data_IF_641497102793
#
_entry.id   IF_641497102793
#
_cell.length_a   1.000
_cell.length_b   1.000
_cell.length_c   1.000
_cell.angle_alpha   90.00
_cell.angle_beta   90.00
_cell.angle_gamma   90.00
#
_symmetry.space_group_name_H-M   'P 1'
#
loop_
_entity.id
_entity.type
_entity.pdbx_description
1 polymer ?
#
# COMPACT_ATOMS: atom_id res chain seq x y z
N UNK A 1 11.96 8.70 3.09
CA UNK A 1 11.02 8.41 4.39
C UNK A 1 11.48 6.99 4.91
N UNK A 2 10.82 6.60 6.79
CA UNK A 2 10.79 5.42 6.52
C UNK A 2 9.36 5.20 7.13
N UNK A 3 9.36 4.30 8.09
CA UNK A 3 8.03 3.94 8.79
C UNK A 3 7.68 2.21 8.95
N UNK A 4 7.19 2.00 10.04
CA UNK A 4 6.94 0.83 10.65
C UNK A 4 5.46 0.10 9.49
N UNK A 5 5.71 -1.25 9.03
CA UNK A 5 4.97 -2.24 8.48
C UNK A 5 5.11 -3.44 8.79
N UNK A 6 3.70 -3.94 8.41
CA UNK A 6 3.22 -5.49 8.75
C UNK A 6 3.18 -6.23 7.40
N UNK A 7 4.29 -6.99 7.31
CA UNK A 7 4.24 -8.06 6.44
C UNK A 7 2.82 -8.85 6.70
N UNK A 8 2.23 -8.70 5.73
CA UNK A 8 0.45 -9.25 5.27
C UNK A 8 0.07 -10.07 4.92
N UNK A 9 0.94 -11.26 5.05
CA UNK A 9 0.26 -12.66 4.34
C UNK A 9 -0.66 -12.52 3.60
N UNK A 10 -1.47 -12.20 4.49
CA UNK A 10 -3.21 -12.16 4.06
C UNK A 10 -4.00 -11.26 3.29
N UNK A 11 -2.84 -10.33 3.00
CA UNK A 11 -3.42 -9.37 1.89
C UNK A 11 -3.12 -10.23 0.64
N UNK A 12 -4.74 -9.98 -0.25
CA UNK A 12 -5.21 -10.39 -0.83
C UNK A 12 -4.84 -9.50 -2.37
N UNK A 13 -4.75 -8.13 -1.71
CA UNK A 13 -4.92 -7.08 -2.80
C UNK A 13 -4.32 -6.93 -3.96
N UNK A 14 -4.77 -7.18 -5.19
CA UNK A 14 -4.26 -7.03 -6.65
C UNK A 14 -5.39 -6.09 -7.52
N UNK A 15 -4.44 -5.65 -8.38
CA UNK A 15 -5.11 -4.38 -9.18
C UNK A 15 -5.77 -5.31 -10.05
N UNK A 16 -7.28 -5.66 -10.16
CA UNK A 16 -8.28 -6.22 -11.18
C UNK A 16 -7.76 -5.98 -12.39
N UNK A 17 -6.71 -5.09 -13.16
CA UNK A 17 -6.91 -4.99 -14.57
C UNK A 17 -5.22 -5.77 -14.46
N UNK A 18 -3.93 -5.10 -14.00
CA UNK A 18 -2.86 -5.31 -14.16
C UNK A 18 -2.00 -6.58 -13.01
N UNK A 19 -3.37 -7.31 -12.56
CA UNK A 19 -3.26 -8.67 -11.41
C UNK A 19 -1.67 -8.07 -10.52
N UNK A 20 -1.18 -6.72 -10.68
CA UNK A 20 -0.07 -6.01 -9.57
C UNK A 20 -0.46 -6.47 -8.41
N UNK A 21 0.59 -6.95 -7.50
CA UNK A 21 0.24 -6.96 -6.10
C UNK A 21 0.11 -5.49 -5.57
N UNK A 22 -0.93 -5.23 -4.38
CA UNK A 22 -1.36 -3.84 -4.26
C UNK A 22 -0.73 -3.94 -2.50
N UNK A 23 0.59 -2.99 -2.25
CA UNK A 23 1.00 -2.51 -0.80
C UNK A 23 -0.01 -1.41 -0.41
N UNK A 24 -0.84 -1.41 1.20
CA UNK A 24 -1.60 -0.27 1.46
C UNK A 24 -0.90 0.44 2.90
N UNK A 25 -0.98 1.92 2.26
CA UNK A 25 -0.02 2.77 2.96
C UNK A 25 -1.32 3.63 3.74
N UNK A 26 -0.92 4.21 4.62
CA UNK A 26 -1.71 5.38 5.42
C UNK A 26 -1.56 6.13 4.25
N UNK A 27 -2.67 7.00 4.06
CA UNK A 27 -2.76 8.26 3.14
C UNK A 27 -1.88 9.49 3.47
N UNK A 28 -1.63 9.61 4.94
CA UNK A 28 -1.11 10.77 5.06
C UNK A 28 0.80 10.25 4.76
N UNK A 29 0.97 8.85 4.96
CA UNK A 29 2.72 8.49 4.73
C UNK A 29 2.70 8.77 2.84
N UNK A 30 2.11 8.26 2.55
CA UNK A 30 1.83 8.40 0.71
C UNK A 30 1.57 10.18 0.21
N UNK A 31 1.31 10.66 1.44
CA UNK A 31 1.46 12.12 0.53
C UNK A 31 2.69 12.98 1.38
N UNK A 32 2.98 12.54 2.49
CA UNK A 32 4.62 13.03 2.66
C UNK A 32 5.83 12.27 1.73
N UNK A 33 5.51 11.42 1.53
CA UNK A 33 6.61 10.46 0.29
C UNK A 33 6.48 10.82 -1.06
N UNK A 34 5.23 11.14 -1.56
CA UNK A 34 5.20 11.62 -2.82
C UNK A 34 4.20 13.35 -2.92
N UNK A 35 4.57 14.59 -2.40
CA UNK A 35 3.94 15.40 -2.22
C UNK A 35 3.26 15.94 -3.86
N UNK A 36 2.36 16.64 -3.88
CA UNK A 36 1.27 16.70 -5.10
C UNK A 36 2.08 15.75 -6.21
N UNK A 37 1.25 14.53 -6.30
CA UNK A 37 1.96 13.59 -7.25
C UNK A 37 0.62 13.56 -8.13
N UNK A 38 0.40 13.47 -9.36
CA UNK A 38 -0.38 13.98 -10.20
C UNK A 38 -0.65 12.33 -10.85
N UNK A 39 0.32 11.37 -10.69
CA UNK A 39 0.15 10.23 -11.16
C UNK A 39 -0.39 9.31 -10.20
N UNK A 40 -1.60 9.31 -10.57
CA UNK A 40 -2.67 8.72 -9.40
C UNK A 40 -3.36 7.38 -10.12
N UNK A 41 -2.99 6.12 -9.69
CA UNK A 41 -3.47 5.42 -10.69
C UNK A 41 -4.88 4.59 -9.53
N UNK A 42 -5.97 4.40 -9.96
CA UNK A 42 -7.53 4.20 -9.30
C UNK A 42 -7.48 2.41 -9.36
N UNK A 43 -7.99 2.30 -8.24
CA UNK A 43 -7.66 0.83 -7.90
C UNK A 43 -8.92 0.44 -7.56
N UNK A 44 -9.65 -0.52 -8.09
CA UNK A 44 -10.97 -1.43 -7.31
C UNK A 44 -10.88 -2.10 -6.53
N UNK A 45 -11.32 -1.90 -5.28
CA UNK A 45 -11.08 -3.12 -4.21
C UNK A 45 -12.62 -3.26 -3.76
N UNK A 46 -12.47 -4.69 -3.09
CA UNK A 46 -13.87 -4.78 -2.10
C UNK A 46 -13.44 -5.62 -0.87
N UNK A 47 -14.03 -5.34 0.06
CA UNK A 47 -14.22 -5.59 1.08
C UNK A 47 -14.61 -6.60 1.63
N UNK A 48 -14.66 -7.44 2.94
CA UNK A 48 -14.75 -8.86 3.07
C UNK A 48 -16.52 -8.77 3.21
N UNK A 49 -16.85 -7.31 3.94
CA UNK A 49 -18.60 -7.23 4.12
C UNK A 49 -19.04 -7.25 2.83
N UNK A 50 -18.63 -7.47 1.56
CA UNK A 50 -19.35 -7.07 0.27
C UNK A 50 -19.34 -5.92 -0.02
N UNK A 51 -19.29 -4.60 0.55
CA UNK A 51 -18.35 -3.32 0.14
C UNK A 51 -17.69 -3.20 -0.85
N UNK A 52 -17.78 -2.13 -1.85
CA UNK A 52 -16.81 -2.00 -2.89
C UNK A 52 -16.33 -0.30 -3.24
N UNK A 53 -15.14 -0.07 -3.69
CA UNK A 53 -15.08 1.46 -3.84
C UNK A 53 -13.95 1.38 -4.59
N UNK A 54 -12.92 2.46 -4.89
CA UNK A 54 -11.35 2.93 -5.02
C UNK A 54 -10.65 3.11 -4.76
N UNK A 55 -9.73 3.06 -4.31
CA UNK A 55 -8.27 3.23 -3.85
C UNK A 55 -7.75 4.19 -5.01
N UNK A 56 -6.91 5.23 -4.31
CA UNK A 56 -6.01 6.10 -4.85
C UNK A 56 -4.47 5.44 -4.88
N UNK A 57 -3.67 4.99 -6.14
CA UNK A 57 -2.69 4.47 -5.61
C UNK A 57 -1.51 5.22 -6.65
N UNK A 58 -0.18 4.57 -6.07
CA UNK A 58 0.66 5.21 -6.74
C UNK A 58 2.01 3.94 -6.99
N UNK A 59 2.82 4.23 -8.17
CA UNK A 59 3.72 3.78 -8.10
C UNK A 59 4.90 3.82 -8.50
N UNK A 60 5.87 3.82 -6.52
CA UNK A 60 6.82 3.99 -6.17
C UNK A 60 7.99 3.80 -6.91
N UNK A 61 9.13 4.49 -7.24
CA UNK A 61 10.13 3.64 -7.95
C UNK A 61 10.91 2.62 -7.35
N UNK A 62 11.44 2.38 -5.57
CA UNK A 62 11.68 1.55 -5.30
C UNK A 62 10.84 1.23 -3.59
N UNK A 63 10.59 0.24 -3.02
CA UNK A 63 10.37 -0.25 -1.82
C UNK A 63 11.27 -1.06 -1.08
N UNK A 64 11.71 -0.83 0.14
CA UNK A 64 12.70 -2.01 0.66
C UNK A 64 12.38 -1.93 2.30
N UNK A 65 11.89 -3.28 2.37
CA UNK A 65 10.94 -4.02 3.92
C UNK A 65 12.48 -4.76 4.49
N UNK A 66 12.42 -4.01 5.79
CA UNK A 66 13.94 -4.24 6.56
C UNK A 66 13.33 -5.31 8.16
N UNK A 67 13.83 -6.51 7.85
CA UNK A 67 13.30 -7.38 9.23
C UNK A 67 14.15 -8.19 10.12
N UNK A 68 14.96 -7.47 10.75
CA UNK A 68 15.97 -8.10 11.12
C UNK A 68 17.38 -8.06 10.23
N UNK A 69 17.66 -9.69 9.82
CA UNK A 69 18.52 -9.81 8.88
C UNK A 69 18.02 -10.31 7.41
N UNK A 70 16.86 -9.95 7.51
CA UNK A 70 16.19 -10.01 6.15
C UNK A 70 15.56 -8.43 5.38
N UNK A 71 15.70 -8.81 4.37
CA UNK A 71 15.06 -8.09 3.55
C UNK A 71 14.58 -8.29 2.37
N UNK A 72 13.57 -7.28 2.04
CA UNK A 72 12.52 -7.52 0.76
C UNK A 72 12.91 -6.47 -0.30
N UNK A 73 13.36 -6.29 -1.51
CA UNK A 73 13.17 -5.00 -2.34
C UNK A 73 12.09 -5.58 -3.01
N UNK A 74 11.14 -4.57 -3.25
CA UNK A 74 10.05 -4.16 -4.40
C UNK A 74 10.46 -3.23 -5.25
N UNK A 75 10.75 -3.42 -6.56
CA UNK A 75 10.62 -2.88 -7.83
C UNK A 75 9.61 -1.94 -8.29
N UNK A 76 9.18 -0.92 -8.32
CA UNK A 76 8.33 -0.46 -8.78
C UNK A 76 6.68 -0.62 -8.04
N UNK A 77 7.22 -0.85 -6.63
CA UNK A 77 5.72 -1.33 -5.98
C UNK A 77 4.52 -0.60 -6.16
N UNK A 78 3.10 -1.36 -6.41
CA UNK A 78 1.85 -0.28 -6.38
C UNK A 78 1.61 0.07 -4.56
N UNK A 79 1.51 1.13 -4.54
CA UNK A 79 0.80 1.13 -3.28
C UNK A 79 -0.18 2.21 -3.27
N UNK A 80 -1.17 1.68 -2.90
CA UNK A 80 -2.41 2.28 -2.46
C UNK A 80 -2.60 2.75 -0.51
N UNK A 81 -3.67 4.23 -1.09
CA UNK A 81 -3.52 4.76 0.19
C UNK A 81 -4.55 3.87 0.79
N UNK A 82 -4.67 4.27 1.76
CA UNK A 82 -5.75 4.19 2.29
C UNK A 82 -7.01 4.83 2.93
N UNK A 83 -7.97 3.64 2.84
CA UNK A 83 -9.48 4.46 3.09
C UNK A 83 -9.65 5.25 4.20
N UNK A 84 -10.18 6.64 4.85
CA UNK A 84 -10.19 7.09 5.36
C UNK A 84 -10.58 6.62 7.16
N UNK A 85 -11.33 5.54 6.52
CA UNK A 85 -11.80 5.03 7.65
C UNK A 85 -11.25 4.00 8.11
N UNK A 86 -10.05 3.67 7.40
CA UNK A 86 -9.04 2.82 7.84
C UNK A 86 -8.22 2.77 8.60
N UNK A 87 -7.89 2.90 10.06
CA UNK A 87 -7.15 3.19 10.71
C UNK A 87 -6.46 2.20 11.23
N UNK A 88 -4.78 2.11 10.53
CA UNK A 88 -3.59 1.53 10.98
C UNK A 88 -3.74 1.58 12.38
N UNK A 89 -3.31 0.23 13.43
CA UNK A 89 -2.92 0.10 14.59
C UNK A 89 -1.50 0.14 15.09
N UNK A 90 -1.53 0.12 16.19
CA UNK A 90 0.13 0.21 16.11
C UNK A 90 1.03 0.60 16.07
N UNK A 91 1.43 1.88 15.29
CA UNK A 91 2.31 2.16 14.71
C UNK A 91 3.09 2.13 13.53
N UNK A 92 2.09 1.10 13.35
CA UNK A 92 2.13 0.36 11.54
C UNK A 92 1.43 1.73 10.59
N UNK A 93 2.27 1.86 9.35
CA UNK A 93 1.73 2.87 8.65
C UNK A 93 1.52 2.33 7.56
N UNK A 94 1.77 0.87 7.17
CA UNK A 94 1.77 0.00 5.63
C UNK A 94 1.74 -1.68 5.93
N UNK A 95 1.03 -1.93 5.23
CA UNK A 95 0.30 -3.17 4.92
C UNK A 95 1.28 -3.72 3.41
N UNK A 96 2.22 -4.25 3.97
CA UNK A 96 2.79 -5.19 2.64
C UNK A 96 2.07 -6.60 2.31
N UNK A 97 2.59 -6.22 0.89
CA UNK A 97 1.62 -7.96 -0.16
C UNK A 97 2.92 -8.37 -0.57
N UNK A 98 2.67 -9.66 0.14
CA UNK A 98 4.19 -10.84 -0.50
C UNK A 98 3.46 -11.29 -1.96
#
# INVERSE_FOLDING_TARGET
AQAEGFLDTGNRLRDPVSGRPVHVADRKLLEELCPGTDRVTMIPYRTIDGGGSVLGAVTLDRMEAVQGTRSLVYERPLVAASPASLKMRNGCRILLHT
#
